data_IF_302198625147
#
_entry.id   IF_302198625147
#
_cell.length_a   1.000
_cell.length_b   1.000
_cell.length_c   1.000
_cell.angle_alpha   90.00
_cell.angle_beta   90.00
_cell.angle_gamma   90.00
#
_symmetry.space_group_name_H-M   'P 1'
#
loop_
_entity.id
_entity.type
_entity.pdbx_description
1 polymer ?
#
# COMPACT_ATOMS: atom_id res chain seq x y z
N UNK A 1 25.62 3.79 13.28
CA UNK A 1 24.97 4.39 11.82
C UNK A 1 24.88 3.66 10.56
N UNK A 2 25.92 2.65 9.79
CA UNK A 2 25.56 2.30 8.43
C UNK A 2 24.71 1.17 8.47
N UNK A 3 24.50 0.57 9.77
CA UNK A 3 23.32 -0.99 9.30
C UNK A 3 21.87 -0.17 9.01
N UNK A 4 21.64 1.11 9.67
CA UNK A 4 20.33 1.77 10.15
C UNK A 4 19.83 2.02 8.55
N UNK A 5 21.07 3.29 7.76
CA UNK A 5 21.20 3.74 6.28
C UNK A 5 21.01 2.61 5.69
N UNK A 6 21.78 1.30 5.97
CA UNK A 6 21.50 0.46 4.22
C UNK A 6 20.21 -0.44 4.91
N UNK A 7 19.63 -0.79 6.06
CA UNK A 7 18.28 -1.71 6.05
C UNK A 7 17.30 -0.35 5.95
N UNK A 8 17.25 1.28 5.83
CA UNK A 8 16.49 1.80 5.38
C UNK A 8 16.18 1.53 3.92
N UNK A 9 17.40 1.60 2.88
CA UNK A 9 17.73 1.92 1.60
C UNK A 9 16.77 0.63 1.44
N UNK A 10 17.35 -0.72 2.12
CA UNK A 10 16.12 -2.07 1.77
C UNK A 10 15.24 -1.91 1.80
N UNK A 11 14.44 -1.34 2.66
CA UNK A 11 13.33 -1.15 2.88
C UNK A 11 12.54 -0.33 1.62
N UNK A 12 13.31 0.80 1.21
CA UNK A 12 12.62 1.53 0.35
C UNK A 12 12.79 0.77 -1.00
N UNK A 13 13.43 0.12 -1.51
CA UNK A 13 13.87 -0.65 -2.31
C UNK A 13 12.12 -1.42 -2.41
N UNK A 14 12.50 -2.53 -1.33
CA UNK A 14 10.50 -3.11 -1.12
C UNK A 14 9.56 -2.40 -1.32
N UNK A 15 9.36 -1.10 -1.08
CA UNK A 15 8.48 -0.09 -1.12
C UNK A 15 7.95 0.24 -2.28
N UNK A 16 9.56 0.60 -2.88
CA UNK A 16 9.20 0.94 -3.92
C UNK A 16 8.85 -0.50 -5.14
N UNK A 17 9.09 -1.51 -4.90
CA UNK A 17 9.00 -2.30 -5.40
C UNK A 17 7.46 -3.18 -5.08
N UNK A 18 6.77 -2.98 -3.97
CA UNK A 18 5.41 -3.02 -3.68
C UNK A 18 4.36 -1.96 -4.54
N UNK A 19 4.88 -0.39 -4.69
CA UNK A 19 4.28 0.53 -5.40
C UNK A 19 3.80 -0.10 -7.01
N UNK A 20 5.09 -0.52 -7.27
CA UNK A 20 5.48 -1.04 -8.50
C UNK A 20 4.57 -2.34 -9.15
N UNK A 21 4.37 -3.14 -7.80
CA UNK A 21 3.39 -4.07 -8.22
C UNK A 21 1.61 -3.76 -8.28
N UNK A 22 1.30 -2.59 -7.98
CA UNK A 22 0.28 -1.94 -7.96
C UNK A 22 -0.36 -1.39 -8.95
N UNK A 23 -1.81 -1.82 -9.44
CA UNK A 23 -2.50 -1.31 -10.46
C UNK A 23 -2.38 0.05 -10.45
N UNK A 24 -1.95 0.91 -11.67
CA UNK A 24 -2.01 2.11 -11.86
C UNK A 24 -2.84 2.79 -10.93
N UNK A 25 -4.12 2.74 -10.71
CA UNK A 25 -5.36 3.54 -10.17
C UNK A 25 -4.83 3.14 -8.59
N UNK A 26 -4.64 1.92 -8.49
CA UNK A 26 -4.69 1.47 -6.69
C UNK A 26 -3.60 2.59 -6.21
N UNK A 27 -2.19 2.33 -7.39
CA UNK A 27 -1.39 2.79 -6.52
C UNK A 27 -1.74 4.90 -6.65
N UNK A 28 -2.13 5.04 -6.91
CA UNK A 28 -1.84 6.63 -7.13
C UNK A 28 -3.17 6.73 -5.64
N UNK A 29 -4.13 6.51 -5.81
CA UNK A 29 -4.82 5.87 -4.50
C UNK A 29 -4.65 5.86 -2.70
N UNK A 30 -3.62 4.53 -2.95
CA UNK A 30 -2.86 4.23 -1.95
C UNK A 30 -1.86 5.22 -1.65
N UNK A 31 -0.99 5.86 -2.38
CA UNK A 31 0.08 7.32 -2.20
C UNK A 31 -0.88 8.12 -2.03
N UNK A 32 -2.37 8.46 -2.05
CA UNK A 32 -2.37 9.97 -1.73
C UNK A 32 -3.07 9.88 -0.46
N UNK A 33 -3.21 8.39 0.05
CA UNK A 33 -3.99 8.31 1.46
C UNK A 33 -2.47 8.47 2.49
N UNK A 34 -1.46 7.52 2.04
CA UNK A 34 -0.49 6.89 2.82
C UNK A 34 0.85 7.95 2.99
N UNK A 35 0.86 9.06 2.00
CA UNK A 35 2.08 10.03 1.68
C UNK A 35 1.58 11.25 1.55
N UNK A 36 0.32 11.67 1.48
CA UNK A 36 -0.21 12.71 1.12
C UNK A 36 -1.45 12.92 1.97
N UNK A 37 -1.78 11.89 2.95
CA UNK A 37 -2.82 11.86 4.23
C UNK A 37 -4.08 12.77 3.81
N UNK A 38 -4.39 12.08 2.21
CA UNK A 38 -5.98 12.05 2.48
C UNK A 38 -7.12 11.36 2.78
N UNK A 39 -8.31 12.12 2.82
CA UNK A 39 -9.07 11.16 3.08
C UNK A 39 -9.85 10.04 2.17
N UNK A 40 -10.32 9.10 2.70
CA UNK A 40 -11.02 8.74 2.05
C UNK A 40 -12.23 9.14 1.18
N UNK A 41 -13.06 9.83 1.28
CA UNK A 41 -13.74 11.08 1.06
C UNK A 41 -13.12 11.89 -0.14
N UNK A 42 -12.05 12.37 0.00
CA UNK A 42 -11.33 13.02 -0.72
C UNK A 42 -10.69 12.19 -1.26
N UNK A 43 -10.37 10.72 -1.76
CA UNK A 43 -9.88 10.45 -2.57
C UNK A 43 -10.75 9.76 -3.49
N UNK A 44 -12.16 9.40 -3.07
CA UNK A 44 -13.14 8.77 -3.96
C UNK A 44 -13.81 9.93 -4.98
N UNK A 45 -13.51 11.53 -4.04
CA UNK A 45 -13.82 12.53 -5.32
C UNK A 45 -12.94 12.93 -6.17
N UNK A 46 -12.01 12.98 -5.68
CA UNK A 46 -10.71 13.57 -6.76
C UNK A 46 -10.41 11.95 -8.22
N UNK A 47 -10.71 10.89 -7.55
CA UNK A 47 -10.89 9.68 -8.89
C UNK A 47 -11.95 9.71 -9.33
N UNK A 48 -13.38 10.19 -9.18
CA UNK A 48 -14.58 9.96 -9.61
C UNK A 48 -14.83 8.38 -9.13
N UNK A 49 -13.85 7.92 -7.77
CA UNK A 49 -14.90 6.64 -7.63
C UNK A 49 -15.47 6.56 -6.38
N UNK A 50 -16.43 5.60 -6.10
CA UNK A 50 -17.05 5.32 -4.90
C UNK A 50 -16.17 5.19 -3.37
N UNK A 51 -16.38 4.99 -2.03
CA UNK A 51 -15.45 5.47 -0.98
C UNK A 51 -15.01 3.46 -0.64
N UNK A 52 -16.03 2.76 -1.18
CA UNK A 52 -15.40 1.34 -1.45
C UNK A 52 -14.55 0.76 -2.27
N UNK A 53 -14.53 1.50 -3.60
CA UNK A 53 -13.50 1.51 -4.42
C UNK A 53 -12.19 1.78 -4.24
N UNK A 54 -12.29 3.31 -3.53
CA UNK A 54 -11.09 3.17 -2.53
C UNK A 54 -10.44 2.24 -0.99
N UNK A 55 -11.23 2.35 -0.68
CA UNK A 55 -11.68 0.63 0.34
C UNK A 55 -10.55 -0.25 -0.44
N UNK A 56 -11.26 -0.85 -1.95
CA UNK A 56 -10.79 -1.85 -2.03
C UNK A 56 -9.55 -1.80 -2.86
N UNK A 57 -8.95 -0.83 -3.40
CA UNK A 57 -7.81 -0.31 -3.67
C UNK A 57 -7.11 0.04 -2.50
N UNK A 58 -6.96 0.18 -1.60
CA UNK A 58 -6.17 -0.05 -0.02
C UNK A 58 -5.94 -1.22 0.03
N UNK A 59 -6.71 -1.88 0.25
CA UNK A 59 -6.70 -3.48 0.56
C UNK A 59 -5.92 -4.53 -0.43
N UNK A 60 -6.31 -4.04 -1.67
CA UNK A 60 -5.17 -4.77 -2.56
C UNK A 60 -3.72 -4.35 -2.72
N UNK A 61 -3.78 -2.91 -2.48
CA UNK A 61 -2.05 -2.60 -1.93
C UNK A 61 -1.75 -3.04 -0.64
N UNK A 62 -2.33 -3.23 0.53
CA UNK A 62 -2.06 -3.66 1.47
C UNK A 62 -1.41 -5.17 1.17
N UNK A 63 -2.07 -5.57 0.69
CA UNK A 63 -1.95 -7.73 0.55
C UNK A 63 -0.68 -7.51 -0.34
N UNK A 64 -0.26 -6.49 -1.61
CA UNK A 64 0.55 -7.11 -1.81
C UNK A 64 2.43 -6.36 -1.32
N UNK A 65 1.87 -4.83 -0.19
CA UNK A 65 2.98 -4.92 0.24
C UNK A 65 3.06 -5.94 1.81
N UNK A 66 2.52 -6.20 2.51
CA UNK A 66 2.51 -7.15 3.13
C UNK A 66 3.63 -8.40 2.48
N UNK A 67 2.80 -9.14 1.39
CA UNK A 67 3.31 -10.06 0.46
C UNK A 67 5.33 -9.90 0.15
N UNK A 68 5.13 -8.79 -0.11
CA UNK A 68 6.89 -8.19 0.40
C UNK A 68 7.57 -8.02 1.35
N UNK A 69 7.13 -7.39 2.26
CA UNK A 69 7.35 -6.95 3.70
C UNK A 69 7.95 -8.75 3.91
N UNK A 70 6.84 -9.07 4.23
CA UNK A 70 6.84 -10.59 5.14
C UNK A 70 6.69 -11.43 4.04
N UNK A 71 7.26 -12.34 3.25
CA UNK A 71 7.17 -13.47 2.80
C UNK A 71 6.65 -14.67 3.31
N UNK A 72 6.67 -14.23 4.80
CA UNK A 72 5.89 -15.85 5.62
C UNK A 72 5.42 -14.66 6.54
N UNK A 73 3.73 -15.06 5.92
CA UNK A 73 2.41 -13.91 5.95
C UNK A 73 2.19 -14.81 7.49
N UNK A 74 2.50 -13.66 7.99
CA UNK A 74 1.85 -13.75 9.84
C UNK A 74 -0.19 -14.31 9.67
N UNK A 75 -0.51 -15.36 10.48
CA UNK A 75 -1.60 -16.07 10.18
C UNK A 75 -3.08 -14.97 10.23
N UNK A 76 -2.62 -14.19 10.88
CA UNK A 76 -3.62 -13.19 11.13
C UNK A 76 -4.25 -12.08 9.96
N UNK A 77 -3.02 -11.79 9.73
CA UNK A 77 -3.16 -10.87 8.10
C UNK A 77 -4.20 -11.78 7.43
N UNK A 78 -4.04 -12.99 7.48
CA UNK A 78 -4.78 -13.75 6.25
C UNK A 78 -6.56 -13.33 6.19
N UNK A 79 -6.97 -13.01 7.53
CA UNK A 79 -8.17 -12.83 7.64
C UNK A 79 -8.79 -11.51 6.61
N UNK A 80 -8.02 -10.58 6.33
CA UNK A 80 -8.45 -9.45 5.81
C UNK A 80 -8.03 -9.63 3.91
N UNK A 81 -7.91 -11.05 3.95
CA UNK A 81 -7.72 -11.44 2.19
C UNK A 81 -8.99 -12.34 2.04
N UNK A 82 -9.93 -12.30 2.55
CA UNK A 82 -11.43 -12.42 2.29
C UNK A 82 -12.48 -11.42 1.73
#
# INVERSE_FOLDING_TARGET
>A
MIKLASKNRRLIRKLEQAMLRMAPCDRVIFLGHFVDDATFFELARQHGVSVAEVEAALRRGLVILADILEPEPQRWWRFWRR
#
